data_IF_348663832783
#
_entry.id   IF_348663832783
#
_cell.length_a   1.000
_cell.length_b   1.000
_cell.length_c   1.000
_cell.angle_alpha   90.00
_cell.angle_beta   90.00
_cell.angle_gamma   90.00
#
_symmetry.space_group_name_H-M   'P 1'
#
loop_
_entity.id
_entity.type
_entity.pdbx_description
1 polymer ?
#
# COMPACT_ATOMS: atom_id res chain seq x y z
N UNK A 1 -17.89 -9.66 -28.07
CA UNK A 1 -16.99 -10.23 -26.81
C UNK A 1 -15.55 -9.36 -27.53
N UNK A 2 -14.98 -8.60 -26.70
CA UNK A 2 -13.67 -7.79 -26.83
C UNK A 2 -12.49 -8.59 -26.59
N UNK A 3 -11.71 -9.24 -27.13
CA UNK A 3 -10.47 -10.34 -26.85
C UNK A 3 -9.72 -9.59 -25.85
N UNK A 4 -9.83 -10.52 -24.74
CA UNK A 4 -9.05 -10.49 -23.21
C UNK A 4 -7.87 -10.53 -23.16
N UNK A 5 -6.90 -9.29 -23.13
CA UNK A 5 -5.54 -9.13 -23.66
C UNK A 5 -5.29 -10.80 -22.71
N UNK A 6 -3.93 -11.22 -23.26
CA UNK A 6 -3.29 -12.26 -22.92
C UNK A 6 -2.65 -11.82 -21.32
N UNK A 7 -3.07 -11.93 -20.12
CA UNK A 7 -2.32 -11.60 -18.62
C UNK A 7 -1.33 -12.79 -18.75
N UNK A 8 -0.19 -12.07 -18.62
CA UNK A 8 1.24 -12.79 -18.05
C UNK A 8 0.84 -14.21 -17.16
N UNK A 9 1.90 -14.95 -17.47
CA UNK A 9 1.66 -15.98 -16.18
C UNK A 9 1.94 -15.72 -15.18
N UNK A 10 2.72 -14.65 -14.62
CA UNK A 10 3.36 -13.91 -13.45
C UNK A 10 1.81 -13.67 -12.23
N UNK A 11 0.81 -13.08 -13.51
CA UNK A 11 -0.20 -11.75 -12.83
C UNK A 11 -1.19 -12.91 -12.89
N UNK A 12 -1.30 -14.00 -13.37
CA UNK A 12 -2.23 -15.36 -13.25
C UNK A 12 -1.76 -15.82 -11.86
N UNK A 13 -0.64 -16.28 -11.34
CA UNK A 13 -0.25 -16.78 -10.28
C UNK A 13 -0.52 -15.58 -9.16
N UNK A 14 -0.20 -14.53 -8.87
CA UNK A 14 -0.50 -13.64 -7.89
C UNK A 14 -2.11 -13.56 -7.43
N UNK A 15 -2.84 -13.75 -8.75
CA UNK A 15 -4.48 -13.67 -8.49
C UNK A 15 -4.79 -15.57 -7.79
N UNK A 16 -3.87 -16.37 -8.02
CA UNK A 16 -4.11 -18.02 -7.28
C UNK A 16 -3.77 -17.72 -6.14
N UNK A 17 -3.74 -16.73 -5.54
CA UNK A 17 -3.91 -16.92 -3.84
C UNK A 17 -5.39 -16.33 -3.72
N UNK A 18 -5.70 -17.01 -2.10
CA UNK A 18 -7.34 -16.88 -1.54
C UNK A 18 -8.13 -15.77 -2.57
N UNK A 19 -7.64 -14.58 -2.95
CA UNK A 19 -8.40 -13.72 -3.43
C UNK A 19 -9.88 -14.24 -5.13
N UNK A 20 -8.48 -15.11 -5.61
CA UNK A 20 -9.72 -15.96 -7.02
C UNK A 20 -10.85 -16.58 -6.40
N UNK A 21 -10.80 -17.13 -5.26
CA UNK A 21 -11.57 -17.91 -4.17
C UNK A 21 -12.89 -17.25 -4.03
N UNK A 22 -12.84 -15.65 -3.75
CA UNK A 22 -13.83 -14.99 -3.40
C UNK A 22 -14.24 -14.33 -4.77
N UNK A 23 -13.50 -13.91 -5.84
CA UNK A 23 -13.93 -13.07 -7.12
C UNK A 23 -15.11 -14.01 -7.80
N UNK A 24 -14.28 -15.70 -7.51
CA UNK A 24 -15.35 -16.60 -8.21
C UNK A 24 -16.29 -17.16 -7.73
N UNK A 25 -16.33 -16.47 -6.38
CA UNK A 25 -17.77 -16.89 -5.91
C UNK A 25 -18.87 -15.56 -5.90
N UNK A 26 -18.07 -14.66 -6.19
CA UNK A 26 -18.93 -13.48 -6.66
C UNK A 26 -19.44 -13.07 -8.02
N UNK A 27 -19.10 -14.44 -8.59
CA UNK A 27 -19.35 -14.16 -10.07
C UNK A 27 -18.60 -13.54 -11.17
N UNK A 28 -17.36 -12.77 -10.64
CA UNK A 28 -16.50 -11.53 -10.95
C UNK A 28 -15.21 -12.27 -12.29
N UNK A 29 -15.54 -13.34 -12.09
CA UNK A 29 -14.47 -14.43 -12.88
C UNK A 29 -15.13 -15.61 -13.08
N UNK A 30 -15.57 -16.00 -14.59
CA UNK A 30 -15.59 -17.20 -14.99
C UNK A 30 -14.60 -17.94 -15.45
N UNK A 31 -14.91 -19.94 -15.15
CA UNK A 31 -13.97 -20.06 -16.04
C UNK A 31 -14.21 -21.10 -17.21
N UNK A 32 -13.80 -20.88 -18.28
CA UNK A 32 -14.31 -21.90 -19.33
C UNK A 32 -12.86 -22.17 -20.15
N UNK A 33 -13.45 -23.32 -21.02
CA UNK A 33 -12.72 -23.94 -21.60
C UNK A 33 -12.50 -23.75 -23.11
N UNK A 34 -11.81 -23.64 -24.35
CA UNK A 34 -12.25 -23.85 -25.68
C UNK A 34 -12.31 -25.02 -25.82
N UNK A 35 -12.18 -25.12 -27.39
CA UNK A 35 -12.38 -26.24 -28.34
C UNK A 35 -10.73 -26.77 -28.13
N UNK A 36 -9.69 -26.44 -27.45
CA UNK A 36 -8.11 -26.59 -27.43
C UNK A 36 -8.08 -27.66 -26.26
N UNK A 37 -9.18 -27.60 -25.31
CA UNK A 37 -9.08 -27.71 -23.93
C UNK A 37 -8.30 -27.02 -23.10
N UNK A 38 -7.86 -25.97 -23.70
CA UNK A 38 -7.43 -24.56 -22.92
C UNK A 38 -8.34 -23.99 -21.97
N UNK A 39 -7.70 -23.57 -20.64
CA UNK A 39 -8.07 -23.01 -19.28
C UNK A 39 -8.57 -21.45 -19.96
N UNK A 40 -9.67 -20.78 -19.74
CA UNK A 40 -9.48 -19.30 -19.95
C UNK A 40 -10.39 -19.06 -18.79
N UNK A 41 -9.87 -17.65 -18.07
CA UNK A 41 -10.42 -17.03 -16.95
C UNK A 41 -11.53 -15.68 -17.66
N UNK A 42 -12.60 -15.30 -17.77
CA UNK A 42 -13.50 -14.81 -18.23
C UNK A 42 -13.63 -13.49 -16.74
N UNK A 43 -13.31 -12.61 -17.48
CA UNK A 43 -13.47 -11.56 -16.07
C UNK A 43 -14.87 -11.07 -16.53
N UNK A 44 -15.95 -10.50 -15.47
CA UNK A 44 -16.90 -9.88 -15.94
C UNK A 44 -16.60 -8.32 -16.52
N UNK A 45 -17.98 -7.67 -17.32
CA UNK A 45 -18.04 -6.75 -16.81
C UNK A 45 -17.99 -5.59 -15.64
N UNK A 46 -18.45 -6.03 -14.77
CA UNK A 46 -18.73 -5.65 -13.83
C UNK A 46 -17.24 -5.33 -12.64
N UNK A 47 -16.50 -6.85 -13.10
CA UNK A 47 -15.15 -6.50 -12.88
C UNK A 47 -14.37 -5.37 -13.06
N UNK A 48 -14.32 -5.18 -14.16
CA UNK A 48 -13.37 -4.27 -15.12
C UNK A 48 -14.11 -2.85 -14.28
N UNK A 49 -15.40 -2.62 -13.89
CA UNK A 49 -15.90 -1.58 -13.78
C UNK A 49 -15.16 -1.33 -12.24
N UNK A 50 -15.21 -2.39 -11.34
CA UNK A 50 -14.97 -2.20 -10.39
C UNK A 50 -13.43 -1.63 -10.28
N UNK A 51 -12.73 -2.22 -10.94
CA UNK A 51 -11.22 -2.31 -10.91
C UNK A 51 -10.74 -0.43 -11.29
N UNK A 52 -11.73 -0.11 -12.74
CA UNK A 52 -11.51 0.92 -13.05
C UNK A 52 -12.28 2.07 -11.78
N UNK A 53 -12.97 1.72 -11.17
CA UNK A 53 -13.93 3.05 -10.32
C UNK A 53 -12.69 3.07 -9.04
N UNK A 54 -11.94 1.24 -8.92
CA UNK A 54 -10.76 1.92 -7.47
C UNK A 54 -9.65 2.32 -7.91
N UNK A 55 -9.23 2.60 -9.08
CA UNK A 55 -8.24 3.45 -9.45
C UNK A 55 -8.56 4.93 -9.43
N UNK A 56 -9.92 5.18 -10.29
CA UNK A 56 -10.26 6.70 -10.06
C UNK A 56 -10.52 6.90 -8.43
N UNK A 57 -10.83 6.49 -7.48
CA UNK A 57 -11.06 6.43 -6.43
C UNK A 57 -9.52 6.82 -5.59
N UNK A 58 -8.70 5.77 -5.97
CA UNK A 58 -7.15 6.23 -5.18
C UNK A 58 -6.93 7.28 -5.61
N UNK A 59 -6.75 8.05 -7.06
CA UNK A 59 -6.29 8.96 -7.31
C UNK A 59 -7.00 10.64 -6.35
N UNK A 60 -8.01 10.56 -6.44
CA UNK A 60 -9.21 11.31 -5.28
C UNK A 60 -9.09 11.03 -3.92
N UNK A 61 -8.50 9.99 -3.39
CA UNK A 61 -8.09 9.71 -2.09
C UNK A 61 -7.61 10.77 -1.42
N UNK A 62 -7.98 11.04 -0.28
CA UNK A 62 -7.02 11.63 0.79
C UNK A 62 -6.79 11.20 2.03
N UNK A 63 -6.80 9.74 1.59
CA UNK A 63 -6.22 8.87 2.58
C UNK A 63 -4.42 8.58 2.51
N UNK A 64 -3.68 8.43 3.67
CA UNK A 64 -2.57 8.28 3.60
C UNK A 64 -2.47 6.59 4.35
N UNK A 65 -1.68 5.60 3.50
CA UNK A 65 -1.62 4.39 4.70
C UNK A 65 -0.07 4.51 5.00
N UNK A 66 -0.02 3.94 6.57
CA UNK A 66 1.31 3.89 7.83
C UNK A 66 1.77 2.40 7.50
N UNK A 67 2.48 2.41 6.87
CA UNK A 67 3.44 0.98 7.42
C UNK A 67 4.45 0.72 8.09
N UNK A 68 4.05 0.44 9.28
CA UNK A 68 4.94 0.47 10.78
C UNK A 68 4.53 -0.86 11.67
N UNK A 69 5.79 -0.88 12.18
CA UNK A 69 6.18 -2.13 13.04
C UNK A 69 4.77 -2.33 14.02
N UNK A 70 3.99 -3.45 14.05
CA UNK A 70 2.92 -3.75 14.97
C UNK A 70 4.09 -3.42 16.76
N UNK A 71 3.15 -2.32 17.94
CA UNK A 71 3.17 -2.37 19.13
C UNK A 71 4.51 -1.28 18.55
N UNK A 72 4.72 -0.47 17.68
CA UNK A 72 5.87 0.47 17.94
C UNK A 72 5.35 1.38 18.97
N UNK A 73 6.06 2.66 19.26
CA UNK A 73 5.71 3.21 20.35
C UNK A 73 4.98 3.89 19.95
N UNK A 74 3.61 4.35 20.40
CA UNK A 74 2.92 5.29 20.84
C UNK A 74 3.01 6.57 20.16
N UNK A 75 3.88 7.52 20.90
CA UNK A 75 4.49 8.64 20.59
C UNK A 75 4.69 8.86 19.05
N UNK A 76 5.75 7.92 18.75
CA UNK A 76 5.59 8.34 17.21
C UNK A 76 4.95 7.68 16.03
N UNK A 77 3.76 6.65 16.46
CA UNK A 77 2.71 6.74 15.66
C UNK A 77 1.71 7.73 15.64
N UNK A 78 1.85 8.60 17.09
CA UNK A 78 0.66 10.06 17.02
C UNK A 78 1.77 10.81 16.31
N UNK A 79 2.86 10.80 16.54
CA UNK A 79 3.26 11.99 15.31
C UNK A 79 3.07 11.77 14.04
N UNK A 80 3.46 10.67 13.72
CA UNK A 80 3.31 10.62 12.58
C UNK A 80 1.42 10.77 11.66
N UNK A 81 0.89 10.09 12.63
CA UNK A 81 -0.96 10.78 12.30
C UNK A 81 -0.75 11.74 12.06
N UNK A 82 -0.21 12.82 13.29
CA UNK A 82 -0.80 13.98 13.41
C UNK A 82 0.26 14.63 12.14
N UNK A 83 1.12 14.54 11.63
CA UNK A 83 1.93 15.11 10.46
C UNK A 83 1.32 14.66 9.28
N UNK A 84 0.77 13.60 9.41
CA UNK A 84 -0.32 13.53 7.92
C UNK A 84 -1.76 14.16 7.88
N UNK A 85 -2.41 14.33 9.16
CA UNK A 85 -3.22 15.09 8.86
C UNK A 85 -3.03 16.80 9.06
N UNK A 86 -1.93 16.85 9.43
CA UNK A 86 -1.47 18.72 9.16
C UNK A 86 -1.49 18.88 7.97
N UNK A 87 -0.95 17.83 7.21
CA UNK A 87 -0.57 17.82 5.66
C UNK A 87 -2.09 17.50 4.70
N UNK A 88 -3.81 17.58 5.51
CA UNK A 88 -5.13 17.54 4.94
C UNK A 88 -5.04 16.10 4.24
N UNK A 89 -4.35 15.27 4.95
CA UNK A 89 -4.44 13.69 4.72
C UNK A 89 -4.84 12.88 6.08
N UNK A 90 -6.54 11.79 6.15
CA UNK A 90 -6.53 11.07 6.82
C UNK A 90 -5.63 9.63 6.46
N UNK A 91 -4.85 9.74 8.10
CA UNK A 91 -4.28 8.47 8.05
C UNK A 91 -4.66 7.57 8.59
N UNK A 92 -4.17 6.23 7.87
CA UNK A 92 -4.59 4.94 7.78
C UNK A 92 -3.80 4.20 8.44
N UNK A 93 -3.97 3.30 9.44
CA UNK A 93 -3.12 2.47 10.34
C UNK A 93 -3.73 1.06 10.63
N UNK A 94 -3.28 0.03 10.47
CA UNK A 94 -3.65 -0.89 10.11
C UNK A 94 -3.17 -2.00 11.83
N UNK A 95 -4.47 -1.96 12.85
CA UNK A 95 -3.96 -2.85 14.04
C UNK A 95 -4.35 -4.35 13.95
N UNK A 96 -4.18 -4.99 14.82
CA UNK A 96 -4.08 -6.47 15.25
C UNK A 96 -5.82 -6.59 15.43
N UNK A 97 -6.51 -6.00 15.89
CA UNK A 97 -7.62 -6.07 16.47
C UNK A 97 -8.61 -5.87 15.22
N UNK A 98 -8.24 -5.77 14.05
CA UNK A 98 -9.06 -5.19 13.05
C UNK A 98 -9.77 -6.61 12.13
N UNK A 99 -8.34 -7.62 12.34
CA UNK A 99 -8.96 -8.57 11.18
C UNK A 99 -8.47 -9.78 12.13
N UNK A 100 -9.78 -10.61 11.99
CA UNK A 100 -9.97 -12.05 12.56
C UNK A 100 -9.14 -13.10 11.96
N UNK A 101 -9.23 -13.06 10.83
CA UNK A 101 -8.14 -14.04 10.01
C UNK A 101 -7.74 -13.96 8.64
N UNK A 102 -7.38 -12.60 7.88
CA UNK A 102 -6.70 -12.67 7.14
C UNK A 102 -6.59 -10.83 6.73
N UNK A 103 -5.17 -10.16 7.33
CA UNK A 103 -4.74 -9.00 7.51
C UNK A 103 -4.16 -9.04 6.27
N UNK A 104 -3.78 -9.77 5.49
CA UNK A 104 -2.62 -8.81 4.34
C UNK A 104 -3.65 -8.67 3.20
N UNK A 105 -4.55 -9.66 2.80
CA UNK A 105 -5.26 -8.55 1.85
C UNK A 105 -6.18 -7.61 2.40
N UNK A 106 -6.67 -7.08 3.57
CA UNK A 106 -7.13 -5.54 4.14
C UNK A 106 -5.94 -4.22 3.89
N UNK A 107 -4.92 -5.17 4.29
CA UNK A 107 -3.63 -3.86 4.26
C UNK A 107 -3.34 -3.63 2.66
N UNK A 108 -3.72 -4.78 1.82
CA UNK A 108 -3.15 -4.75 0.67
C UNK A 108 -4.66 -3.58 -0.16
N UNK A 109 -5.78 -3.55 0.13
CA UNK A 109 -6.76 -2.87 0.21
C UNK A 109 -6.96 -1.37 0.28
N UNK A 110 -6.41 -1.09 1.49
CA UNK A 110 -5.90 -0.45 2.31
C UNK A 110 -5.00 0.76 1.41
N UNK A 111 -3.90 0.01 1.23
CA UNK A 111 -2.33 0.20 0.53
C UNK A 111 -3.00 1.02 -0.48
N UNK A 112 -4.02 0.31 -1.96
CA UNK A 112 -4.37 0.53 -3.02
C UNK A 112 -5.31 1.65 -3.02
N UNK A 113 -6.47 2.04 -2.17
CA UNK A 113 -6.94 3.01 -1.54
C UNK A 113 -6.27 4.27 -1.09
N UNK A 114 -5.22 3.99 -1.12
CA UNK A 114 -4.18 5.56 -0.26
C UNK A 114 -3.79 6.33 -1.28
N UNK A 115 -3.63 7.18 -1.36
CA UNK A 115 -3.10 8.39 -1.85
C UNK A 115 -1.54 8.48 -1.90
N UNK A 116 -0.81 7.99 -1.18
CA UNK A 116 0.64 7.77 -0.49
C UNK A 116 0.72 6.65 0.64
N UNK A 117 1.47 5.93 0.78
CA UNK A 117 2.29 5.65 1.69
C UNK A 117 3.27 6.00 2.62
N UNK A 118 3.46 6.16 3.94
CA UNK A 118 4.87 6.37 4.68
C UNK A 118 4.90 5.04 5.14
N UNK A 119 5.86 4.78 5.16
CA UNK A 119 6.58 3.28 5.77
C UNK A 119 7.40 4.19 7.05
N UNK A 120 7.29 3.54 8.15
CA UNK A 120 8.45 3.89 9.20
C UNK A 120 9.53 2.67 9.14
N UNK A 121 10.58 3.03 8.95
CA UNK A 121 11.39 1.95 8.75
C UNK A 121 12.92 2.17 10.63
N UNK A 122 12.37 2.82 11.26
CA UNK A 122 13.24 3.36 12.68
C UNK A 122 13.20 2.24 13.45
N UNK A 123 12.51 0.76 13.38
CA UNK A 123 12.27 -0.01 13.71
C UNK A 123 12.01 -1.30 12.96
N UNK A 124 13.21 -2.25 12.65
CA UNK A 124 12.51 -3.48 11.79
C UNK A 124 11.61 -3.92 11.36
N UNK A 125 10.91 -4.29 10.91
CA UNK A 125 9.79 -4.40 10.58
C UNK A 125 9.94 -5.75 8.68
N UNK A 126 9.86 -6.64 8.60
CA UNK A 126 9.99 -7.43 7.16
C UNK A 126 8.76 -6.53 6.47
N UNK A 127 7.43 -6.80 7.51
CA UNK A 127 6.12 -6.72 6.64
C UNK A 127 6.13 -4.74 6.58
N UNK A 128 6.75 -4.16 7.18
CA UNK A 128 7.01 -2.95 6.27
C UNK A 128 7.51 -2.80 5.18
N UNK A 129 8.52 -3.76 4.74
CA UNK A 129 9.64 -3.37 3.60
C UNK A 129 7.92 -4.30 2.64
N UNK A 130 7.51 -5.16 3.09
CA UNK A 130 6.77 -5.59 2.26
C UNK A 130 5.71 -5.14 1.29
N UNK A 131 5.17 -4.39 2.26
CA UNK A 131 3.64 -3.37 1.95
C UNK A 131 4.58 -1.81 1.09
N UNK A 132 5.63 -1.41 1.68
CA UNK A 132 6.33 -0.95 0.49
C UNK A 132 6.86 -0.92 -0.62
N UNK A 133 6.99 -2.95 -0.88
CA UNK A 133 7.51 -2.95 -2.56
C UNK A 133 6.18 -3.07 -2.98
N UNK A 134 4.84 -4.02 -2.66
CA UNK A 134 3.52 -3.40 -3.13
C UNK A 134 3.34 -2.09 -3.14
N UNK A 135 3.33 -1.22 -2.83
CA UNK A 135 3.15 0.69 -3.16
C UNK A 135 3.73 1.23 -4.18
N UNK A 136 5.12 0.24 -3.81
CA UNK A 136 5.80 0.67 -5.39
C UNK A 136 5.46 -0.05 -6.77
N UNK A 137 5.08 -1.35 -6.65
CA UNK A 137 4.36 -1.75 -7.76
C UNK A 137 2.91 -1.42 -8.32
N UNK A 138 2.68 -0.80 -7.39
CA UNK A 138 1.00 0.10 -7.51
C UNK A 138 1.61 1.56 -8.33
N UNK A 139 2.63 1.90 -8.23
CA UNK A 139 2.88 3.15 -8.80
C UNK A 139 2.64 4.30 -7.81
N UNK A 140 2.50 3.57 -6.22
CA UNK A 140 2.61 4.64 -5.40
C UNK A 140 3.35 5.55 -4.87
N UNK A 141 3.27 6.43 -4.28
CA UNK A 141 4.20 7.61 -3.55
C UNK A 141 4.44 6.96 -2.10
N UNK A 142 5.76 6.50 -1.88
CA UNK A 142 6.15 5.72 -0.74
C UNK A 142 7.38 6.86 -0.15
N UNK A 143 7.08 7.20 1.11
CA UNK A 143 7.46 8.49 1.78
C UNK A 143 8.63 7.11 3.15
N UNK A 144 9.58 7.44 2.92
CA UNK A 144 9.94 6.64 4.15
C UNK A 144 10.53 7.23 5.18
N UNK A 145 10.47 6.50 6.38
CA UNK A 145 10.56 7.55 7.57
C UNK A 145 11.77 6.95 8.44
N UNK A 146 12.77 7.44 9.03
CA UNK A 146 14.01 6.66 9.91
C UNK A 146 14.38 7.81 11.10
N UNK A 147 13.92 7.32 12.23
CA UNK A 147 14.53 7.76 13.77
C UNK A 147 15.92 7.80 13.48
N UNK A 148 16.40 8.61 13.27
CA UNK A 148 18.17 8.81 13.84
C UNK A 148 18.89 7.80 15.36
N UNK A 149 17.42 8.31 16.68
CA UNK A 149 17.71 7.71 17.37
C UNK A 149 18.24 6.23 17.75
N UNK A 150 17.41 5.35 16.50
CA UNK A 150 17.89 4.26 16.49
C UNK A 150 18.97 3.21 15.42
N UNK A 151 19.79 4.11 15.30
CA UNK A 151 20.76 4.28 14.17
C UNK A 151 21.91 3.13 14.55
N UNK A 152 21.82 3.19 16.17
CA UNK A 152 22.71 1.79 16.84
C UNK A 152 22.24 0.62 16.55
N UNK A 153 21.13 0.51 17.37
CA UNK A 153 20.18 -0.06 17.28
C UNK A 153 19.41 -1.27 16.10
N UNK A 154 19.15 -0.62 14.79
CA UNK A 154 18.57 -0.83 14.10
C UNK A 154 18.86 -0.23 12.83
N UNK A 155 20.25 -0.28 12.41
CA UNK A 155 20.69 0.38 10.97
C UNK A 155 19.58 0.12 9.89
N UNK A 156 19.38 1.02 9.33
CA UNK A 156 18.63 0.99 7.68
C UNK A 156 19.23 -0.05 7.07
N UNK A 157 18.17 -0.21 6.43
CA UNK A 157 18.97 -1.42 5.05
C UNK A 157 19.36 -0.61 3.92
N UNK A 158 20.62 -1.61 3.72
CA UNK A 158 21.16 -0.35 2.04
C UNK A 158 20.30 -0.22 0.98
N UNK A 159 19.53 -0.70 0.79
CA UNK A 159 18.47 -1.06 -0.31
C UNK A 159 17.73 -0.02 -0.34
N UNK A 160 17.19 0.53 1.03
CA UNK A 160 16.55 2.15 1.01
C UNK A 160 16.97 3.08 1.89
N UNK A 161 18.44 2.91 2.12
CA UNK A 161 19.34 4.27 2.82
C UNK A 161 19.46 5.22 1.57
N UNK A 162 19.65 4.65 0.27
CA UNK A 162 20.12 5.07 -0.98
C UNK A 162 18.95 5.96 -1.45
N UNK A 163 17.68 5.53 -0.98
CA UNK A 163 16.65 6.35 -1.42
C UNK A 163 15.90 7.67 -0.44
N UNK A 164 15.05 8.53 -1.02
CA UNK A 164 14.70 9.50 -0.47
C UNK A 164 14.15 9.63 1.17
N UNK A 165 15.08 9.07 1.90
CA UNK A 165 14.57 8.87 3.57
C UNK A 165 14.28 9.77 4.26
N UNK A 166 13.62 10.07 4.87
CA UNK A 166 13.27 11.29 6.20
C UNK A 166 13.95 11.02 7.55
N UNK A 167 14.97 11.53 7.56
CA UNK A 167 15.83 11.26 8.80
C UNK A 167 15.59 12.10 9.57
N UNK A 168 14.99 12.33 10.71
CA UNK A 168 14.66 12.77 12.14
C UNK A 168 15.33 12.54 13.58
N UNK A 169 15.50 13.89 13.87
CA UNK A 169 15.98 14.07 15.42
C UNK A 169 14.90 13.43 16.58
N UNK A 170 13.89 13.97 16.04
CA UNK A 170 12.46 14.67 17.15
C UNK A 170 11.54 14.30 16.58
N UNK A 171 10.30 14.29 17.04
CA UNK A 171 9.03 14.40 16.22
C UNK A 171 8.38 15.76 15.90
N UNK A 172 9.07 16.74 16.29
CA UNK A 172 8.74 18.11 15.91
C UNK A 172 9.25 17.98 14.03
N UNK A 173 10.24 17.82 14.29
CA UNK A 173 11.33 17.92 13.35
C UNK A 173 10.04 16.99 12.00
N UNK A 174 9.98 15.81 12.46
CA UNK A 174 9.11 14.98 11.27
C UNK A 174 7.73 15.22 11.14
N UNK A 175 7.12 16.09 11.98
CA UNK A 175 5.77 16.66 11.71
C UNK A 175 6.08 17.98 10.61
N UNK A 176 7.49 18.80 10.90
CA UNK A 176 7.40 19.76 9.84
C UNK A 176 7.70 19.20 8.32
N UNK A 177 8.75 18.10 8.62
CA UNK A 177 8.74 17.47 7.17
C UNK A 177 8.01 17.49 6.37
N UNK A 178 6.88 16.40 6.98
CA UNK A 178 5.65 16.09 6.48
C UNK A 178 4.27 16.75 5.41
N UNK A 179 4.56 18.32 6.43
CA UNK A 179 3.82 18.81 6.06
C UNK A 179 4.47 19.87 4.78
N UNK A 180 6.04 19.73 4.94
CA UNK A 180 6.77 20.39 3.52
C UNK A 180 6.89 19.61 2.33
N UNK A 181 6.52 17.99 2.59
CA UNK A 181 6.17 16.94 1.47
C UNK A 181 4.76 17.46 0.82
N UNK A 182 3.77 17.64 1.53
CA UNK A 182 2.50 17.74 1.29
C UNK A 182 2.20 19.01 0.14
N UNK A 183 2.73 20.44 0.86
CA UNK A 183 3.07 21.57 -0.19
C UNK A 183 3.56 20.93 -1.28
N UNK A 184 4.59 19.75 -1.56
CA UNK A 184 4.86 19.47 -2.97
C UNK A 184 4.62 18.84 -3.67
N UNK A 185 3.61 18.14 -3.15
CA UNK A 185 2.50 17.23 -4.35
C UNK A 185 1.85 18.32 -4.88
N UNK A 186 1.14 19.04 -4.57
CA UNK A 186 0.25 20.11 -5.03
C UNK A 186 0.56 20.66 -5.89
N UNK A 187 1.60 21.12 -6.29
CA UNK A 187 2.69 21.69 -7.72
C UNK A 187 2.89 20.51 -8.65
N UNK A 188 2.42 19.67 -8.92
CA UNK A 188 2.78 18.52 -9.85
C UNK A 188 1.84 18.08 -10.70
N UNK A 189 0.77 19.10 -10.73
CA UNK A 189 -0.84 18.53 -11.11
C UNK A 189 -0.91 20.33 -11.97
#
# INVERSE_FOLDING_TARGET
>A
IKQLRQLQPQIIQALFSSYLIQIFKKGLVSKTKNADNRIWFVVSEEAIELYQNSEKNSTRSNLAFIAIKFKANEERIEAIQKAIALAGYEPRIMSEYETNNWIMPEIFHQIKLSKFVVVDLSVRCDGAYYEAGYAYALGKEVIHLYDNREQGTNPLHFDVAKKSTVMYNNYDELVDFLDRVSALSEEGN
#
